data_IF_968846140774
#
_entry.id   IF_968846140774
#
_cell.length_a   1.000
_cell.length_b   1.000
_cell.length_c   1.000
_cell.angle_alpha   90.00
_cell.angle_beta   90.00
_cell.angle_gamma   90.00
#
_symmetry.space_group_name_H-M   'P 1'
#
loop_
_entity.id
_entity.type
_entity.pdbx_description
1 polymer ?
#
# COMPACT_ATOMS: atom_id res chain seq x y z
N UNK A 1 0.86 -29.73 4.54
CA UNK A 1 -0.75 -30.13 4.29
C UNK A 1 -1.55 -29.14 3.52
N UNK A 2 -2.29 -30.03 2.46
CA UNK A 2 -3.13 -28.74 1.81
C UNK A 2 -4.86 -28.17 2.19
N UNK A 3 -4.90 -27.08 3.06
CA UNK A 3 -5.81 -26.96 3.80
C UNK A 3 -7.30 -27.04 2.83
N UNK A 4 -7.96 -26.98 2.88
CA UNK A 4 -9.30 -26.80 2.38
C UNK A 4 -10.04 -25.28 1.94
N UNK A 5 -10.93 -25.08 0.71
CA UNK A 5 -10.22 -23.97 0.40
C UNK A 5 -12.37 -23.17 0.52
N UNK A 6 -12.71 -23.64 1.48
CA UNK A 6 -13.91 -22.91 2.34
C UNK A 6 -14.01 -22.45 3.62
N UNK A 7 -13.12 -21.06 4.01
CA UNK A 7 -13.61 -20.11 4.41
C UNK A 7 -12.39 -18.97 4.51
N UNK A 8 -12.68 -18.20 3.44
CA UNK A 8 -12.22 -17.12 2.89
C UNK A 8 -12.36 -16.12 3.56
N UNK A 9 -12.65 -15.83 4.94
CA UNK A 9 -12.62 -15.24 5.82
C UNK A 9 -11.53 -15.34 7.01
N UNK A 10 -10.27 -15.16 6.90
CA UNK A 10 -9.88 -16.11 7.62
C UNK A 10 -9.91 -14.80 9.14
N UNK A 11 -9.98 -15.55 10.02
CA UNK A 11 -10.34 -14.87 11.32
C UNK A 11 -8.88 -13.90 11.32
N UNK A 12 -8.99 -12.67 11.67
CA UNK A 12 -8.11 -11.70 11.65
C UNK A 12 -7.52 -11.80 13.24
N UNK A 13 -6.48 -12.89 13.46
CA UNK A 13 -6.17 -12.68 14.61
C UNK A 13 -4.56 -12.28 14.80
N UNK A 14 -4.50 -11.33 15.95
CA UNK A 14 -2.66 -10.74 15.82
C UNK A 14 -1.76 -11.56 16.07
N UNK A 15 -0.90 -11.70 15.22
CA UNK A 15 0.01 -12.73 15.36
C UNK A 15 1.20 -12.70 16.90
N UNK A 16 0.85 -12.20 17.10
CA UNK A 16 1.83 -11.67 18.73
C UNK A 16 0.57 -12.26 19.82
N UNK A 17 -0.31 -11.88 20.52
CA UNK A 17 -1.38 -12.12 21.33
C UNK A 17 -2.12 -12.94 20.97
N UNK A 18 -2.51 -13.44 20.10
CA UNK A 18 -3.99 -14.16 19.47
C UNK A 18 -5.17 -13.49 19.92
N UNK A 19 -5.21 -11.85 19.82
CA UNK A 19 -6.57 -11.73 19.93
C UNK A 19 -7.00 -11.21 18.62
N UNK A 20 -8.73 -11.64 18.64
CA UNK A 20 -9.27 -10.74 17.31
C UNK A 20 -8.68 -9.23 17.12
N UNK A 21 -7.83 -9.40 16.08
CA UNK A 21 -7.25 -8.08 15.08
C UNK A 21 -8.13 -7.33 15.33
N UNK A 22 -9.20 -6.48 16.27
CA UNK A 22 -9.93 -5.16 15.85
C UNK A 22 -8.97 -3.99 15.14
N UNK A 23 -9.65 -4.17 14.28
CA UNK A 23 -8.47 -3.23 13.53
C UNK A 23 -8.65 -1.74 14.29
N UNK A 24 -7.95 -1.48 14.76
CA UNK A 24 -8.44 0.20 15.20
C UNK A 24 -7.74 1.27 14.08
N UNK A 25 -9.03 1.28 13.26
CA UNK A 25 -8.45 2.37 11.88
C UNK A 25 -8.37 4.15 12.83
N UNK A 26 -6.85 3.93 13.03
CA UNK A 26 -6.70 5.49 13.37
C UNK A 26 -5.50 5.64 11.92
N UNK A 27 -6.01 6.82 11.61
CA UNK A 27 -4.79 7.04 10.19
C UNK A 27 -4.31 6.27 9.24
N UNK A 28 -4.61 5.28 8.33
CA UNK A 28 -3.50 4.80 7.44
C UNK A 28 -3.04 3.58 7.60
N UNK A 29 -2.99 3.64 9.40
CA UNK A 29 -2.16 2.21 9.83
C UNK A 29 -3.07 1.46 11.14
N UNK A 30 -3.15 0.31 10.41
CA UNK A 30 -3.74 -0.88 11.38
C UNK A 30 -3.06 -1.31 12.15
N UNK A 31 -3.75 -1.27 13.33
CA UNK A 31 -2.71 -1.46 14.32
C UNK A 31 -3.68 -2.55 15.50
N UNK A 32 -3.03 -3.42 15.76
CA UNK A 32 -4.12 -4.30 16.92
C UNK A 32 -3.87 -3.15 18.22
N UNK A 33 -5.66 -3.63 19.03
CA UNK A 33 -6.08 -3.24 20.03
C UNK A 33 -5.00 -3.00 21.02
N UNK A 34 -4.97 -4.35 21.64
CA UNK A 34 -4.27 -4.54 22.72
C UNK A 34 -2.82 -5.16 23.00
N UNK A 35 -2.15 -5.36 21.69
CA UNK A 35 -0.69 -5.46 21.85
C UNK A 35 -0.23 -3.90 21.08
N UNK A 36 -0.64 -3.23 20.32
CA UNK A 36 -0.51 -2.15 19.86
C UNK A 36 0.49 -2.83 18.44
N UNK A 37 0.64 -3.53 18.24
CA UNK A 37 1.32 -3.96 17.02
C UNK A 37 0.82 -3.70 15.63
N UNK A 38 1.57 -3.04 15.00
CA UNK A 38 1.51 -2.78 13.45
C UNK A 38 1.15 -4.14 12.82
N UNK A 39 -0.08 -3.71 11.91
CA UNK A 39 -0.53 -5.17 11.22
C UNK A 39 -1.24 -4.41 9.45
N UNK A 40 -0.66 -5.33 8.79
CA UNK A 40 -0.98 -5.30 7.18
C UNK A 40 -2.17 -6.52 7.06
N UNK A 41 -3.29 -5.91 6.12
CA UNK A 41 -4.61 -6.37 5.74
C UNK A 41 -3.83 -7.31 4.20
N UNK A 42 -3.31 -8.62 4.36
CA UNK A 42 -3.45 -9.25 2.74
C UNK A 42 -4.52 -8.89 1.79
N UNK A 43 -3.94 -7.92 0.63
CA UNK A 43 -5.00 -8.07 -0.44
C UNK A 43 -5.43 -9.25 -0.78
N UNK A 44 -5.18 -10.68 -0.97
CA UNK A 44 -5.91 -11.31 -1.82
C UNK A 44 -6.98 -12.41 -0.60
N UNK A 45 -6.90 -12.22 1.34
CA UNK A 45 -7.13 -12.99 1.74
C UNK A 45 -8.12 -12.63 2.51
N UNK A 46 -7.70 -11.40 2.53
CA UNK A 46 -8.09 -10.22 4.07
C UNK A 46 -7.66 -10.83 5.44
N UNK A 47 -6.72 -11.65 5.41
CA UNK A 47 -6.04 -12.05 6.58
C UNK A 47 -5.32 -10.94 7.21
N UNK A 48 -5.16 -11.37 8.52
CA UNK A 48 -3.97 -10.34 8.83
C UNK A 48 -2.65 -10.86 8.97
N UNK A 49 -1.22 -9.92 8.52
CA UNK A 49 -0.62 -10.25 8.63
C UNK A 49 0.73 -9.51 9.44
N UNK A 50 1.71 -9.85 10.23
CA UNK A 50 3.12 -9.38 10.31
C UNK A 50 3.72 -7.93 9.98
N UNK A 51 4.38 -6.96 10.36
CA UNK A 51 4.92 -5.76 9.58
C UNK A 51 5.94 -6.34 8.72
N UNK A 52 6.52 -7.48 9.12
CA UNK A 52 7.72 -7.91 8.52
C UNK A 52 7.63 -9.12 8.00
N UNK A 53 6.37 -9.93 7.50
CA UNK A 53 5.66 -10.64 6.94
C UNK A 53 5.87 -10.46 5.13
N UNK A 54 6.87 -11.27 4.85
CA UNK A 54 7.16 -11.01 3.36
C UNK A 54 5.72 -11.90 2.20
N UNK A 55 4.93 -12.86 3.07
CA UNK A 55 4.16 -13.33 2.77
C UNK A 55 3.43 -13.76 3.59
N UNK A 56 1.80 -14.01 2.82
CA UNK A 56 0.52 -13.55 4.28
C UNK A 56 0.60 -15.32 4.69
N UNK A 57 0.89 -15.53 5.87
CA UNK A 57 1.45 -17.12 6.12
C UNK A 57 -0.19 -18.02 6.42
N UNK A 58 -1.33 -17.38 5.57
CA UNK A 58 -2.50 -17.56 5.38
C UNK A 58 -2.62 -18.46 3.42
N UNK A 59 -2.28 -17.38 2.84
CA UNK A 59 -2.36 -17.80 1.38
C UNK A 59 -1.31 -17.80 0.66
N UNK A 60 -0.12 -17.52 1.41
CA UNK A 60 1.16 -17.26 0.80
C UNK A 60 1.12 -16.35 -0.27
N UNK A 61 0.45 -15.33 -0.13
CA UNK A 61 0.51 -13.78 -1.36
C UNK A 61 1.81 -12.97 -0.45
N UNK A 62 2.55 -12.65 -1.16
CA UNK A 62 3.24 -11.55 -1.38
C UNK A 62 2.70 -10.33 -0.90
N UNK A 63 2.90 -9.65 0.28
CA UNK A 63 2.28 -8.47 0.94
C UNK A 63 3.34 -7.45 0.95
N UNK A 64 4.47 -7.34 0.05
CA UNK A 64 5.54 -6.22 -0.16
C UNK A 64 5.16 -5.39 -1.04
N UNK A 65 3.95 -5.69 -2.36
CA UNK A 65 3.18 -4.92 -2.91
C UNK A 65 2.44 -4.06 -2.28
N UNK A 66 2.78 -3.30 -1.47
CA UNK A 66 2.26 -1.84 -0.79
C UNK A 66 1.29 -1.27 -1.68
N UNK A 67 0.45 -0.54 -0.42
CA UNK A 67 -0.86 -0.07 -1.26
C UNK A 67 -0.97 0.32 -2.77
N UNK A 68 -1.88 -0.15 -3.50
CA UNK A 68 -1.53 0.64 -4.66
C UNK A 68 -2.19 1.67 -4.82
N UNK A 69 -1.32 2.93 -5.07
CA UNK A 69 -2.17 4.02 -5.02
C UNK A 69 -3.08 4.02 -6.02
N UNK A 70 -4.11 4.87 -5.82
CA UNK A 70 -5.04 4.80 -6.41
C UNK A 70 -4.75 5.31 -8.08
N UNK A 71 -5.44 5.50 -9.19
CA UNK A 71 -4.87 5.56 -10.68
C UNK A 71 -5.66 6.64 -10.44
N UNK A 72 -6.25 7.48 -9.93
CA UNK A 72 -6.49 9.15 -9.86
C UNK A 72 -5.26 9.95 -9.09
N UNK A 73 -4.43 9.34 -8.22
CA UNK A 73 -3.12 10.07 -7.91
C UNK A 73 -1.86 10.08 -8.83
N UNK A 74 -2.33 9.25 -10.03
CA UNK A 74 -1.05 8.94 -11.07
C UNK A 74 -1.62 10.22 -12.23
N UNK A 75 -3.01 10.55 -12.36
CA UNK A 75 -3.52 11.40 -12.89
C UNK A 75 -2.84 12.92 -12.60
N UNK A 76 -3.15 13.19 -11.16
CA UNK A 76 -2.55 14.41 -10.81
C UNK A 76 -1.03 14.41 -11.05
N UNK A 77 -0.08 13.38 -10.76
CA UNK A 77 0.76 13.66 -11.08
C UNK A 77 1.15 13.74 -12.37
N UNK A 78 0.61 13.75 -13.13
CA UNK A 78 0.82 13.44 -14.92
C UNK A 78 0.31 15.16 -14.90
N UNK A 79 -0.65 15.80 -14.38
CA UNK A 79 -0.82 16.68 -14.80
C UNK A 79 -0.10 18.26 -13.65
N UNK A 80 0.75 17.69 -12.79
CA UNK A 80 1.54 18.56 -12.38
C UNK A 80 3.23 18.62 -13.17
N UNK A 81 3.50 17.31 -14.31
CA UNK A 81 4.49 17.31 -14.68
C UNK A 81 3.86 18.10 -15.81
N UNK A 82 3.10 18.35 -16.40
CA UNK A 82 2.94 18.80 -17.98
C UNK A 82 3.49 20.63 -18.01
N UNK A 83 3.23 21.33 -17.06
CA UNK A 83 3.27 22.57 -17.13
C UNK A 83 4.78 22.78 -16.25
N UNK A 84 5.19 21.40 -15.90
CA UNK A 84 6.71 22.12 -15.63
C UNK A 84 7.18 21.80 -16.93
N UNK A 85 7.05 20.84 -17.61
CA UNK A 85 8.09 20.03 -18.70
C UNK A 85 7.72 21.43 -19.51
N UNK A 86 6.35 21.67 -19.77
CA UNK A 86 6.00 23.06 -21.05
C UNK A 86 7.11 24.48 -20.46
N UNK A 87 7.10 24.47 -19.53
CA UNK A 87 7.88 25.79 -18.89
C UNK A 87 9.46 25.70 -19.25
N UNK A 88 10.04 24.60 -18.90
CA UNK A 88 11.38 24.08 -19.32
C UNK A 88 11.64 24.02 -20.76
N UNK A 89 10.63 23.49 -21.72
CA UNK A 89 11.31 23.53 -23.32
C UNK A 89 11.00 24.75 -23.51
N UNK A 90 9.73 26.16 -22.77
CA UNK A 90 9.45 27.55 -23.60
C UNK A 90 11.24 27.73 -22.67
N UNK A 91 11.42 27.77 -22.02
CA UNK A 91 12.64 28.41 -21.36
C UNK A 91 14.05 28.35 -22.19
N UNK A 92 14.42 26.78 -22.87
CA UNK A 92 15.25 26.19 -23.43
C UNK A 92 15.68 26.85 -24.75
N UNK A 93 13.72 26.82 -25.40
CA UNK A 93 13.75 27.23 -26.73
C UNK A 93 14.08 28.81 -27.00
N UNK A 94 13.33 29.66 -25.82
CA UNK A 94 13.78 30.90 -25.93
C UNK A 94 15.54 31.24 -25.31
N UNK A 95 16.01 30.38 -24.78
CA UNK A 95 17.97 30.82 -24.39
C UNK A 95 18.49 30.42 -25.93
N UNK A 96 18.09 29.44 -26.71
CA UNK A 96 18.41 29.02 -28.37
C UNK A 96 18.30 30.68 -29.26
N UNK A 97 16.92 31.39 -29.30
CA UNK A 97 16.73 32.31 -29.94
C UNK A 97 17.57 33.81 -29.08
N UNK A 98 17.35 33.54 -27.95
CA UNK A 98 18.34 34.94 -27.81
C UNK A 98 19.59 34.37 -26.36
N UNK A 99 21.02 33.76 -28.28
CA UNK A 99 22.09 33.81 -27.39
C UNK A 99 22.89 35.04 -26.83
N UNK A 100 22.95 35.04 -25.66
CA UNK A 100 24.17 36.21 -25.50
C UNK A 100 25.55 36.33 -26.18
#
# INVERSE_FOLDING_TARGET
>A
MKLPPLALVAPSLCPRCDQPAMVLNFAEESRCAHCALQIHQCASCRGVAGPFDRFCGFCGHELVRGERRPLWWRLWLLAALVPLAAGLFYGIAQAQVHPR
#
